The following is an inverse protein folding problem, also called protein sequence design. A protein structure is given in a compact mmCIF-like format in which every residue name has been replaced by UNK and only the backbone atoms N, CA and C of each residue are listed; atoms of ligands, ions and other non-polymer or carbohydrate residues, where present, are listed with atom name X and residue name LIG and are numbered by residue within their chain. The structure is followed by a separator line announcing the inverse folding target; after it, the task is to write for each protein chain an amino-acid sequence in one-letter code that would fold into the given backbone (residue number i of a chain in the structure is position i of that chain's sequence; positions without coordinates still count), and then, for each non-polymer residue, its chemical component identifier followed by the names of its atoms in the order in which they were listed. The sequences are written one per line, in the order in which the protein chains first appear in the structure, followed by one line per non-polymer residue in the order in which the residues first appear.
data_IF_252555008058
#
_entry.id   IF_252555008058
#
_cell.length_a   1.000
_cell.length_b   1.000
_cell.length_c   1.000
_cell.angle_alpha   90.00
_cell.angle_beta   90.00
_cell.angle_gamma   90.00
#
_symmetry.space_group_name_H-M   'P 1'
#
loop_
_entity.id
_entity.type
_entity.pdbx_description
1 polymer ?
#
# COMPACT_ATOMS: atom_id res chain seq x y z
N UNK A 1 17.93 -15.88 26.41
CA UNK A 1 17.65 -16.60 25.31
C UNK A 1 18.81 -17.74 25.68
N UNK A 2 18.46 -18.99 25.68
CA UNK A 2 19.77 -19.96 25.45
C UNK A 2 20.35 -19.98 24.54
N UNK A 3 21.12 -20.20 23.69
CA UNK A 3 22.04 -20.07 22.51
C UNK A 3 21.07 -21.34 21.61
N UNK A 4 20.50 -20.52 20.65
CA UNK A 4 19.49 -21.50 19.61
C UNK A 4 20.43 -22.50 18.65
N UNK A 5 20.49 -23.29 19.00
CA UNK A 5 21.21 -24.30 18.19
C UNK A 5 20.77 -24.84 16.65
N UNK A 6 21.11 -24.01 16.01
CA UNK A 6 20.65 -24.24 14.60
C UNK A 6 21.05 -25.21 13.79
N UNK A 7 21.82 -26.20 14.41
CA UNK A 7 22.83 -27.77 13.72
C UNK A 7 21.99 -28.64 14.55
N UNK A 8 21.75 -28.24 15.67
CA UNK A 8 20.56 -29.52 16.26
C UNK A 8 19.23 -29.37 15.63
N UNK A 9 19.32 -28.17 15.51
CA UNK A 9 17.71 -27.74 14.68
C UNK A 9 17.66 -28.98 13.35
N UNK A 10 18.40 -28.31 12.69
CA UNK A 10 18.67 -28.39 10.87
C UNK A 10 18.76 -30.15 11.16
N UNK A 11 19.73 -30.74 12.25
CA UNK A 11 20.03 -31.90 12.37
C UNK A 11 18.88 -32.83 12.33
N UNK A 12 18.09 -32.75 13.30
CA UNK A 12 16.43 -32.80 13.48
C UNK A 12 15.63 -33.01 12.24
N UNK A 13 15.46 -31.74 11.67
CA UNK A 13 14.92 -31.79 10.33
C UNK A 13 14.79 -32.79 9.34
N UNK A 14 16.76 -33.22 9.78
CA UNK A 14 17.19 -34.32 8.15
C UNK A 14 16.82 -35.71 9.14
N UNK A 15 16.05 -35.89 10.05
CA UNK A 15 16.51 -37.11 11.11
C UNK A 15 15.32 -37.87 10.47
N UNK A 16 15.32 -38.94 9.79
CA UNK A 16 13.87 -40.15 9.93
C UNK A 16 13.14 -40.56 10.64
N UNK A 17 13.17 -39.55 12.24
CA UNK A 17 12.90 -40.31 13.33
C UNK A 17 11.71 -38.87 13.50
N UNK A 18 10.04 -39.13 13.46
CA UNK A 18 9.20 -38.21 13.35
C UNK A 18 8.88 -37.75 14.40
N UNK A 19 9.14 -38.22 15.65
CA UNK A 19 9.40 -37.44 16.50
C UNK A 19 10.31 -36.30 16.88
N UNK A 20 11.65 -36.36 16.11
CA UNK A 20 12.58 -35.57 16.41
C UNK A 20 12.14 -34.32 15.24
N UNK A 21 11.47 -35.08 13.97
CA UNK A 21 11.23 -34.32 12.88
C UNK A 21 9.80 -33.19 13.54
N UNK A 22 9.28 -33.60 14.33
CA UNK A 22 7.89 -33.03 14.58
C UNK A 22 8.15 -31.48 15.95
N UNK A 23 9.10 -32.21 16.68
CA UNK A 23 9.97 -31.33 17.72
C UNK A 23 11.10 -29.93 16.85
N UNK A 24 11.49 -30.71 16.29
CA UNK A 24 12.15 -29.69 14.81
C UNK A 24 11.28 -28.03 14.09
N UNK A 25 10.06 -28.80 13.70
CA UNK A 25 9.18 -27.71 12.97
C UNK A 25 8.51 -26.99 13.82
N UNK A 26 8.12 -27.16 14.95
CA UNK A 26 7.63 -26.47 16.06
C UNK A 26 8.93 -25.69 16.67
N UNK A 27 9.71 -25.86 16.50
CA UNK A 27 10.70 -24.90 17.30
C UNK A 27 11.29 -24.05 15.93
N UNK A 28 11.36 -24.32 14.31
CA UNK A 28 11.62 -23.28 13.68
C UNK A 28 10.38 -22.24 13.97
N UNK A 29 9.37 -22.38 14.00
CA UNK A 29 8.25 -22.21 14.09
C UNK A 29 8.48 -21.14 14.82
N UNK A 30 8.77 -21.29 16.19
CA UNK A 30 9.04 -20.19 17.41
C UNK A 30 9.81 -19.40 16.92
N UNK A 31 11.46 -19.94 16.11
CA UNK A 31 12.52 -18.80 16.01
C UNK A 31 11.98 -18.35 14.46
N UNK A 32 11.37 -18.22 13.70
CA UNK A 32 10.55 -17.31 12.48
C UNK A 32 9.80 -16.73 13.52
N UNK A 33 9.16 -16.90 14.43
CA UNK A 33 8.02 -16.23 14.89
C UNK A 33 8.83 -14.68 15.83
N UNK A 34 9.76 -15.50 16.58
CA UNK A 34 11.04 -14.84 17.19
C UNK A 34 11.36 -13.92 15.93
N UNK A 35 12.00 -13.82 15.42
CA UNK A 35 12.37 -13.11 14.45
C UNK A 35 11.94 -12.21 13.76
N UNK A 36 10.52 -12.40 13.40
CA UNK A 36 9.28 -11.87 13.03
C UNK A 36 8.96 -10.38 13.79
N UNK A 37 8.62 -10.86 15.45
CA UNK A 37 8.85 -10.02 16.14
C UNK A 37 10.14 -8.91 16.39
N UNK A 38 11.15 -9.30 16.46
CA UNK A 38 12.58 -8.53 16.75
C UNK A 38 12.91 -7.53 15.50
N UNK A 39 12.00 -8.37 14.36
CA UNK A 39 12.53 -7.19 12.96
C UNK A 39 11.38 -5.85 13.19
N UNK A 40 10.36 -6.32 13.37
CA UNK A 40 9.15 -5.54 12.98
C UNK A 40 9.56 -4.32 14.49
N UNK A 41 10.41 -4.60 16.03
CA UNK A 41 10.49 -4.13 16.97
C UNK A 41 11.66 -3.29 16.43
N UNK A 42 12.54 -3.72 15.56
CA UNK A 42 13.87 -2.78 14.94
C UNK A 42 13.01 -1.62 13.70
N UNK A 43 12.10 -1.99 12.59
CA UNK A 43 11.52 -1.26 12.00
C UNK A 43 11.07 0.06 12.77
N UNK A 44 10.11 -0.41 14.08
CA UNK A 44 9.67 0.32 14.66
C UNK A 44 10.88 1.65 15.59
N UNK A 45 11.96 0.91 16.00
CA UNK A 45 12.88 2.00 16.30
C UNK A 45 13.63 2.78 15.45
N UNK A 46 13.67 2.21 13.91
CA UNK A 46 14.63 2.80 13.28
C UNK A 46 14.37 4.29 12.67
N UNK A 47 15.48 5.03 12.44
CA UNK A 47 15.25 6.20 11.80
C UNK A 47 14.96 6.43 10.11
N UNK A 48 15.06 5.28 9.45
CA UNK A 48 15.60 4.54 8.17
C UNK A 48 14.13 3.99 7.75
N UNK A 49 12.89 4.35 8.16
CA UNK A 49 11.57 3.26 8.46
C UNK A 49 11.33 2.75 7.53
N UNK A 50 10.95 3.90 6.23
CA UNK A 50 10.98 3.39 4.57
C UNK A 50 11.96 2.44 4.45
N UNK A 51 13.02 2.61 4.59
CA UNK A 51 14.29 1.35 3.75
C UNK A 51 13.76 0.07 4.73
N UNK A 52 13.69 0.43 5.93
CA UNK A 52 13.31 -0.75 6.62
C UNK A 52 11.96 -2.13 5.69
N UNK A 53 10.71 -1.14 5.38
CA UNK A 53 9.74 -1.26 4.94
C UNK A 53 9.57 -2.02 3.63
N UNK A 54 10.30 -1.39 2.67
CA UNK A 54 10.80 -1.92 1.90
C UNK A 54 11.80 -3.68 1.33
N UNK A 55 12.50 -3.75 2.73
CA UNK A 55 12.88 -5.05 2.99
C UNK A 55 11.90 -6.17 3.47
N UNK A 56 11.33 -5.81 4.45
CA UNK A 56 10.55 -6.62 5.71
C UNK A 56 9.14 -7.37 4.31
N UNK A 57 9.11 -6.66 3.17
CA UNK A 57 8.15 -8.08 2.13
C UNK A 57 9.36 -9.15 2.05
N UNK A 58 10.79 -9.57 2.56
CA UNK A 58 11.65 -10.86 1.79
C UNK A 58 11.08 -12.09 3.27
N UNK A 59 10.51 -10.87 3.94
CA UNK A 59 10.61 -12.10 5.47
C UNK A 59 8.54 -12.88 5.00
N UNK A 60 8.09 -12.28 4.35
CA UNK A 60 7.07 -13.06 4.05
C UNK A 60 5.92 -12.62 4.74
N UNK A 61 4.55 -12.91 4.64
CA UNK A 61 3.10 -13.53 6.01
C UNK A 61 3.46 -13.28 7.33
N UNK A 62 4.88 -13.86 7.60
CA UNK A 62 4.93 -14.19 8.99
C UNK A 62 5.42 -12.61 9.94
N UNK A 63 5.63 -11.71 9.20
CA UNK A 63 5.50 -10.09 9.72
C UNK A 63 4.01 -9.46 9.82
N UNK A 64 3.25 -9.99 9.29
CA UNK A 64 1.43 -10.03 9.33
C UNK A 64 1.13 -9.38 10.71
N UNK A 65 1.24 -10.61 11.94
CA UNK A 65 0.57 -10.34 13.04
C UNK A 65 1.40 -9.84 13.41
N UNK A 66 2.46 -9.74 13.65
CA UNK A 66 3.34 -8.28 14.67
C UNK A 66 3.43 -6.97 14.11
N UNK A 67 3.38 -6.50 12.79
CA UNK A 67 2.68 -5.52 12.10
C UNK A 67 1.26 -5.66 12.64
N UNK A 68 0.00 -6.07 12.21
CA UNK A 68 -1.33 -5.50 12.86
C UNK A 68 -0.76 -4.88 14.57
N UNK A 69 -0.22 -5.60 15.42
CA UNK A 69 -0.18 -5.71 16.54
C UNK A 69 0.35 -4.08 16.89
N UNK A 70 1.78 -3.74 15.99
CA UNK A 70 2.39 -2.90 15.84
C UNK A 70 1.48 -1.31 15.28
N UNK A 71 0.48 -1.63 14.11
CA UNK A 71 -0.19 -0.50 14.19
C UNK A 71 -1.23 -0.10 15.37
N UNK A 72 -1.64 -1.41 16.07
CA UNK A 72 -2.73 -0.66 17.18
C UNK A 72 -2.04 -0.12 18.39
N UNK A 73 -0.77 0.02 18.13
CA UNK A 73 -0.03 0.65 19.31
C UNK A 73 0.84 1.66 18.84
N UNK A 74 0.72 1.61 17.78
CA UNK A 74 1.62 2.75 17.19
C UNK A 74 0.95 4.19 17.34
N UNK A 75 1.36 5.78 17.91
CA UNK A 75 1.27 6.80 17.92
C UNK A 75 1.61 7.44 16.58
N UNK A 76 2.91 6.90 16.10
CA UNK A 76 3.91 7.34 15.04
C UNK A 76 3.14 7.34 13.64
N UNK A 77 2.95 8.52 12.96
CA UNK A 77 1.85 8.47 11.94
C UNK A 77 3.04 7.93 10.70
N UNK A 78 3.97 8.03 10.90
CA UNK A 78 4.90 7.56 9.61
C UNK A 78 4.80 6.05 10.20
N UNK A 79 5.25 5.28 11.06
CA UNK A 79 5.25 3.99 11.05
C UNK A 79 3.86 3.29 11.21
N UNK A 80 3.08 3.93 11.47
CA UNK A 80 1.32 3.72 11.07
C UNK A 80 1.21 3.49 9.56
N UNK A 81 1.53 4.27 8.86
CA UNK A 81 1.11 4.33 6.80
C UNK A 81 2.27 3.43 6.79
N UNK A 82 3.56 3.43 7.09
CA UNK A 82 4.96 2.31 6.47
C UNK A 82 3.84 0.97 6.46
N UNK A 83 3.49 0.75 8.34
CA UNK A 83 2.95 -0.73 8.69
C UNK A 83 1.65 -0.70 7.39
N UNK A 84 0.62 0.00 7.29
CA UNK A 84 -0.71 0.09 7.20
C UNK A 84 -0.38 -0.48 5.45
N UNK A 85 0.81 -0.02 4.44
CA UNK A 85 1.21 -0.09 3.27
C UNK A 85 1.88 -1.65 2.84
N UNK A 86 2.82 -1.79 4.26
CA UNK A 86 3.05 -3.12 4.14
C UNK A 86 1.72 -4.70 4.69
N UNK A 87 0.85 -4.67 5.33
CA UNK A 87 -0.02 -5.32 5.67
C UNK A 87 -1.13 -5.28 4.14
N UNK A 88 -1.35 -3.81 3.93
CA UNK A 88 -2.30 -4.06 2.34
C UNK A 88 -1.86 -5.02 1.39
N UNK A 89 -0.40 -4.75 1.14
CA UNK A 89 0.26 -5.62 0.01
C UNK A 89 0.58 -6.78 0.49
N UNK A 90 0.21 -7.49 1.89
CA UNK A 90 0.23 -8.81 2.05
C UNK A 90 -1.31 -8.87 1.96
N UNK A 91 -2.54 -8.53 1.86
CA UNK A 91 -3.44 -8.61 1.61
C UNK A 91 -4.43 -8.47 3.10
N UNK A 92 -4.02 -7.90 4.17
CA UNK A 92 -4.46 -7.74 5.08
C UNK A 92 -5.03 -6.35 5.08
N UNK A 93 -6.36 -6.01 5.25
CA UNK A 93 -7.06 -4.82 4.97
C UNK A 93 -6.87 -4.04 6.78
N UNK A 94 -6.26 -4.01 7.67
CA UNK A 94 -6.65 -3.80 8.82
C UNK A 94 -5.98 -2.57 8.75
N UNK A 95 -5.37 -1.82 7.67
CA UNK A 95 -4.30 -1.10 7.98
C UNK A 95 -5.33 0.27 6.80
N UNK A 96 -6.18 0.14 6.28
CA UNK A 96 -7.00 0.60 4.94
C UNK A 96 -7.57 2.09 5.86
N UNK A 97 -8.25 2.18 6.72
CA UNK A 97 -8.48 3.29 7.30
C UNK A 97 -7.63 4.52 7.28
N UNK A 98 -5.87 3.80 8.09
CA UNK A 98 -4.78 4.57 8.30
C UNK A 98 -4.15 4.88 7.11
N UNK A 99 -4.54 4.38 5.97
CA UNK A 99 -4.14 4.93 4.38
C UNK A 99 -4.90 5.86 3.93
N UNK A 100 -6.41 5.89 3.67
CA UNK A 100 -7.42 6.66 3.52
C UNK A 100 -7.40 7.98 4.70
N UNK A 101 -7.44 7.80 5.79
CA UNK A 101 -6.87 9.44 6.32
C UNK A 101 -5.62 9.98 5.82
N UNK A 102 -4.37 9.69 5.32
CA UNK A 102 -2.98 9.52 5.17
C UNK A 102 -3.30 10.46 3.80
N UNK A 103 -3.83 9.85 2.71
CA UNK A 103 -4.51 10.01 1.49
C UNK A 103 -5.06 12.19 1.68
N UNK A 104 -6.61 11.51 2.63
CA UNK A 104 -7.34 13.07 3.00
C UNK A 104 -6.37 13.75 3.63
N UNK A 105 -5.73 13.83 4.33
CA UNK A 105 -4.83 14.60 4.87
C UNK A 105 -3.46 14.92 4.72
N UNK A 106 -3.01 16.23 4.84
CA UNK A 106 -1.52 16.60 4.51
C UNK A 106 -0.08 15.68 5.34
N UNK A 107 -0.61 14.41 5.45
CA UNK A 107 0.32 13.26 6.29
C UNK A 107 1.60 12.90 5.60
N UNK A 108 2.07 12.41 6.78
CA UNK A 108 3.00 11.82 5.66
C UNK A 108 3.08 10.81 4.59
N UNK A 109 3.50 10.76 3.37
CA UNK A 109 3.64 9.78 1.86
C UNK A 109 2.49 9.74 1.66
N UNK A 110 1.57 10.79 1.26
CA UNK A 110 -0.18 10.87 0.63
C UNK A 110 -0.02 10.01 -1.02
N UNK A 111 1.37 10.17 -1.95
CA UNK A 111 1.52 9.26 -2.62
C UNK A 111 1.53 7.73 -2.71
N UNK A 112 2.22 7.35 -1.45
CA UNK A 112 2.39 6.05 -1.34
C UNK A 112 1.26 5.32 -0.84
N UNK A 113 0.70 5.97 0.20
CA UNK A 113 -0.91 5.69 0.75
C UNK A 113 -2.07 5.33 -0.69
N UNK A 114 -2.27 6.34 -1.75
CA UNK A 114 -2.77 6.39 -2.88
C UNK A 114 -2.48 5.33 -3.60
N UNK A 115 -1.32 5.68 -4.07
CA UNK A 115 -0.52 4.11 -5.00
C UNK A 115 -0.63 2.38 -4.82
N UNK A 116 -0.91 2.25 -3.10
CA UNK A 116 -0.82 1.40 -2.29
C UNK A 116 -2.57 0.61 -2.11
N UNK A 117 -3.72 1.58 -2.42
CA UNK A 117 -4.90 1.65 -2.34
C UNK A 117 -5.02 1.28 -3.20
N UNK A 118 -4.59 1.86 -4.60
CA UNK A 118 -5.00 1.98 -6.04
C UNK A 118 -4.50 0.54 -6.64
N UNK A 119 -3.50 0.00 -6.02
CA UNK A 119 -2.61 -1.15 -6.41
C UNK A 119 -3.70 -2.30 -5.94
N UNK A 120 -4.09 -2.36 -4.60
CA UNK A 120 -4.85 -3.37 -3.93
C UNK A 120 -6.67 -3.46 -4.44
N UNK A 121 -7.01 -2.23 -5.13
CA UNK A 121 -8.33 -2.16 -5.66
C UNK A 121 -9.10 -1.49 -4.66
N UNK A 122 -8.70 -0.57 -3.98
CA UNK A 122 -9.94 -0.54 -2.61
C UNK A 122 -10.15 0.82 -3.38
N UNK A 123 -11.50 0.77 -3.29
CA UNK A 123 -12.37 1.95 -4.50
C UNK A 123 -12.71 3.21 -3.83
N UNK A 124 -12.78 2.86 -2.21
CA UNK A 124 -13.26 3.90 -1.17
C UNK A 124 -12.24 4.72 -1.14
N UNK A 125 -11.00 4.76 -1.72
CA UNK A 125 -9.96 5.88 -1.75
C UNK A 125 -10.27 6.98 -2.95
N UNK A 126 -10.92 6.41 -3.89
CA UNK A 126 -11.30 7.63 -4.81
C UNK A 126 -11.57 8.82 -4.56
N UNK A 127 -12.81 9.01 -3.08
CA UNK A 127 -13.76 10.01 -2.84
C UNK A 127 -12.22 11.10 -1.87
N UNK A 128 -11.35 10.32 -0.96
CA UNK A 128 -10.58 10.79 -0.76
C UNK A 128 -9.63 11.71 -1.47
N UNK A 129 -9.01 10.90 -2.78
CA UNK A 129 -8.13 11.29 -3.53
C UNK A 129 -9.03 12.30 -4.46
N UNK A 130 -10.02 12.78 -4.83
CA UNK A 130 -10.49 13.60 -5.31
C UNK A 130 -10.53 14.77 -4.29
N UNK A 131 -10.91 15.14 -3.12
CA UNK A 131 -11.09 15.69 -2.34
C UNK A 131 -9.18 15.99 -1.88
N UNK A 132 -8.81 15.39 -1.76
CA UNK A 132 -7.42 16.09 -1.77
C UNK A 132 -6.88 16.82 -3.19
N UNK A 133 -7.16 16.24 -4.26
CA UNK A 133 -7.08 17.18 -5.46
C UNK A 133 -7.42 18.19 -5.34
N UNK A 134 -8.98 18.64 -4.89
CA UNK A 134 -9.63 19.95 -4.90
C UNK A 134 -9.12 20.86 -3.93
N UNK A 135 -8.47 20.55 -2.86
CA UNK A 135 -7.86 21.30 -1.48
C UNK A 135 -6.56 20.95 -1.40
N UNK A 136 -5.73 20.35 -2.46
CA UNK A 136 -3.87 20.55 -2.80
C UNK A 136 -3.71 21.72 -3.01
N UNK A 137 -2.40 22.50 -3.36
CA UNK A 137 -1.93 23.24 -4.22
C UNK A 137 -1.11 22.53 -5.11
N UNK A 138 -1.56 23.36 -6.40
CA UNK A 138 -1.20 22.62 -7.49
C UNK A 138 0.05 23.12 -8.07
N UNK A 139 1.17 23.92 -7.22
CA UNK A 139 2.29 24.03 -7.40
C UNK A 139 3.02 22.28 -6.96
N UNK A 140 2.34 21.46 -6.16
CA UNK A 140 2.75 20.31 -5.53
C UNK A 140 2.76 19.51 -6.77
N UNK A 141 3.32 19.43 -7.48
CA UNK A 141 3.21 18.74 -8.84
C UNK A 141 3.04 17.02 -8.78
N UNK A 142 4.21 16.95 -7.76
CA UNK A 142 4.11 15.66 -7.63
C UNK A 142 3.27 14.65 -6.93
N UNK A 143 2.82 15.32 -5.96
CA UNK A 143 1.25 14.86 -5.35
C UNK A 143 0.30 15.04 -5.67
N UNK A 144 0.04 15.99 -7.12
CA UNK A 144 -1.31 16.00 -8.18
C UNK A 144 -0.91 14.99 -8.71
N UNK A 145 -0.46 14.73 -9.37
CA UNK A 145 0.47 13.64 -10.32
C UNK A 145 -0.12 12.06 -9.89
N UNK A 146 0.81 11.94 -8.78
CA UNK A 146 0.26 10.66 -7.73
C UNK A 146 -1.02 10.58 -7.87
N UNK A 147 -1.63 11.47 -7.15
CA UNK A 147 -3.06 10.64 -6.86
C UNK A 147 -3.51 11.18 -8.18
N UNK A 148 -3.18 11.81 -9.22
CA UNK A 148 -4.50 11.42 -10.54
C UNK A 148 -3.60 10.06 -10.83
N UNK A 149 -2.75 9.18 -11.23
CA UNK A 149 -2.44 8.35 -11.50
C UNK A 149 -2.87 7.19 -10.67
N UNK A 150 -2.85 7.27 -9.18
CA UNK A 150 -3.94 6.59 -8.72
C UNK A 150 -5.49 6.17 -8.96
N UNK A 151 -5.84 7.44 -9.24
CA UNK A 151 -7.45 7.41 -9.73
C UNK A 151 -7.14 6.48 -10.80
N UNK A 152 -6.56 7.00 -12.00
CA UNK A 152 -7.07 6.31 -13.29
C UNK A 152 -5.95 4.83 -12.97
N UNK A 153 -5.47 4.37 -12.14
CA UNK A 153 -5.37 2.78 -11.89
C UNK A 153 -6.58 2.24 -11.60
N UNK A 154 -7.48 3.02 -10.73
CA UNK A 154 -8.59 2.71 -10.09
C UNK A 154 -9.85 2.64 -11.29
N UNK A 155 -9.18 3.25 -12.22
CA UNK A 155 -10.58 3.54 -13.09
C UNK A 155 -11.52 4.64 -12.85
N UNK A 156 -11.29 5.55 -11.77
CA UNK A 156 -12.14 6.29 -11.43
C UNK A 156 -12.50 7.46 -12.65
N UNK A 157 -13.43 8.07 -13.00
CA UNK A 157 -13.75 9.43 -13.31
C UNK A 157 -13.38 10.60 -12.67
N UNK A 158 -12.67 11.65 -13.12
CA UNK A 158 -12.83 12.59 -12.17
C UNK A 158 -13.79 13.42 -12.81
N UNK A 159 -14.81 14.31 -11.60
CA UNK A 159 -16.03 15.68 -11.85
C UNK A 159 -15.47 16.74 -12.91
N UNK A 160 -16.53 16.94 -13.24
CA UNK A 160 -16.22 17.89 -13.82
C UNK A 160 -15.49 19.30 -13.25
N UNK A 161 -15.97 19.59 -12.32
CA UNK A 161 -15.33 21.08 -11.20
C UNK A 161 -13.77 20.46 -10.94
N UNK A 162 -13.47 19.67 -10.89
CA UNK A 162 -11.92 19.18 -10.61
C UNK A 162 -11.15 19.21 -11.73
N UNK A 163 -11.49 18.91 -13.16
CA UNK A 163 -11.11 18.49 -14.58
C UNK A 163 -11.02 20.24 -15.14
N UNK A 164 -11.78 20.98 -14.88
CA UNK A 164 -11.49 22.71 -15.40
C UNK A 164 -10.42 23.27 -14.47
N UNK A 165 -10.61 22.29 -12.87
CA UNK A 165 -9.41 22.87 -11.81
C UNK A 165 -8.04 22.61 -12.34
N UNK A 166 -7.99 21.77 -12.76
CA UNK A 166 -6.64 20.91 -13.19
C UNK A 166 -6.58 20.65 -14.64
N UNK A 167 -7.17 21.26 -15.31
CA UNK A 167 -7.27 22.12 -16.96
C UNK A 167 -6.98 23.22 -17.43
N UNK A 168 -6.88 24.06 -16.08
CA UNK A 168 -6.75 25.90 -16.38
C UNK A 168 -5.35 26.16 -16.55
N UNK A 169 -5.37 27.31 -17.40
CA UNK A 169 -4.33 27.72 -18.00
C UNK A 169 -3.16 28.10 -16.97
N UNK A 170 -3.88 28.78 -15.73
CA UNK A 170 -2.43 28.91 -14.48
C UNK A 170 -2.30 27.94 -13.52
N UNK A 171 -2.85 26.87 -14.29
CA UNK A 171 -2.31 25.07 -13.40
C UNK A 171 -0.50 24.72 -13.88
N UNK A 172 -0.45 24.14 -13.08
CA UNK A 172 1.15 23.88 -13.55
C UNK A 172 1.15 22.77 -14.80
N UNK A 173 1.69 22.98 -15.82
CA UNK A 173 2.13 22.43 -16.88
C UNK A 173 1.78 20.90 -17.43
N UNK A 174 2.86 20.34 -16.33
CA UNK A 174 2.63 18.95 -16.00
C UNK A 174 1.13 18.15 -15.55
N UNK A 175 0.81 19.14 -14.80
CA UNK A 175 -0.63 18.80 -14.24
C UNK A 175 -1.83 18.49 -15.39
N UNK A 176 -1.73 19.32 -15.96
CA UNK A 176 -2.32 19.96 -16.95
C UNK A 176 -2.29 19.19 -18.19
N UNK A 177 -1.46 19.03 -18.73
CA UNK A 177 -0.69 17.56 -19.39
C UNK A 177 -1.44 16.58 -19.20
N UNK A 178 -1.39 15.84 -18.05
CA UNK A 178 -1.60 14.48 -17.20
C UNK A 178 -3.14 14.92 -17.24
N UNK A 179 -4.06 15.74 -16.65
CA UNK A 179 -5.23 15.98 -16.88
C UNK A 179 -5.74 15.66 -18.31
N UNK A 180 -5.40 15.93 -18.85
CA UNK A 180 -6.49 16.32 -20.81
C UNK A 180 -5.73 14.97 -21.15
N UNK A 181 -4.99 14.51 -20.58
CA UNK A 181 -4.67 13.22 -21.11
C UNK A 181 -5.32 12.14 -20.76
N UNK A 182 -5.83 12.15 -19.26
CA UNK A 182 -6.46 11.00 -18.32
C UNK A 182 -8.23 11.09 -19.09
N UNK A 183 -8.65 12.62 -19.35
CA UNK A 183 -10.06 12.88 -19.82
C UNK A 183 -9.96 11.84 -21.31
N UNK A 184 -9.13 12.32 -22.05
CA UNK A 184 -9.29 12.18 -23.36
C UNK A 184 -9.43 10.35 -23.07
N UNK A 185 -8.52 9.69 -22.43
CA UNK A 185 -8.58 8.26 -22.19
C UNK A 185 -10.02 7.79 -21.57
N UNK A 186 -10.57 8.30 -21.02
CA UNK A 186 -11.87 8.14 -20.49
C UNK A 186 -12.65 8.05 -21.32
N UNK A 187 -13.36 8.99 -22.10
CA UNK A 187 -13.64 9.39 -22.80
C UNK A 187 -13.90 8.39 -24.56
N UNK A 188 -12.96 8.15 -24.65
CA UNK A 188 -12.39 6.71 -25.77
C UNK A 188 -12.65 5.07 -24.73
N UNK A 189 -13.01 5.03 -23.63
CA UNK A 189 -13.10 4.15 -22.80
C UNK A 189 -14.83 3.41 -22.57
N UNK A 190 -15.65 4.82 -22.58
CA UNK A 190 -16.93 5.08 -22.26
C UNK A 190 -17.24 4.63 -23.73
N UNK A 191 -16.66 5.17 -25.04
CA UNK A 191 -17.31 4.72 -26.51
C UNK A 191 -17.20 3.50 -26.71
N UNK A 192 -15.64 3.19 -26.69
CA UNK A 192 -15.51 1.57 -26.81
C UNK A 192 -16.52 0.58 -25.82
N UNK A 193 -16.34 1.14 -24.53
CA UNK A 193 -17.73 0.21 -24.04
C UNK A 193 -19.25 0.03 -24.56
N UNK A 194 -19.87 1.60 -24.60
CA UNK A 194 -20.87 1.39 -25.62
C UNK A 194 -21.15 0.87 -26.88
N UNK A 195 -20.29 1.26 -27.56
CA UNK A 195 -19.76 -0.18 -28.87
C UNK A 195 -20.08 -1.05 -28.91
N UNK A 196 -19.34 -2.08 -27.91
CA UNK A 196 -19.43 -3.54 -27.45
C UNK A 196 -20.56 -3.87 -26.79
N UNK A 197 -21.71 -2.98 -25.85
CA UNK A 197 -22.79 -3.27 -25.09
C UNK A 197 -23.75 -3.46 -26.69
N UNK A 198 -23.43 -2.36 -27.43
CA UNK A 198 -24.57 -2.05 -28.66
C UNK A 198 -24.29 -3.96 -29.75
N UNK A 199 -23.10 -3.95 -29.90
CA UNK A 199 -23.21 -5.56 -30.47
C UNK A 199 -23.35 -6.41 -29.61
N UNK A 200 -23.09 -6.32 -28.23
CA UNK A 200 -23.83 -7.57 -27.76
C UNK A 200 -25.56 -7.58 -27.51
N UNK A 201 -26.25 -6.62 -27.91
CA UNK A 201 -27.46 -6.94 -28.09
C UNK A 201 -28.31 -6.95 -29.20
N UNK A 202 -27.22 -6.95 -30.33
CA UNK A 202 -27.58 -7.72 -31.90
C UNK A 202 -27.64 -9.31 -32.10
#
# INVERSE_FOLDING_TARGET
MSKIDLNLLMNNLESSQVEKQVLAVEKAGEIVNYIAVQTIEAFRKSQHRFLMAERLYHLGSVVVPPLEKLLKESDNSETSILAAVILLRFGSKVGVSCLLEAVAKDEEYPCLAATSLAAAGIKEAIEPMINRLKSCDLKNVDLAIGILSALEDLGSEIPSDLRDRLTAEDAHWQIRTYAKRFVVYQENRVENGQIKKAIASL
#
